data_IF_782780886063
#
_entry.id   IF_782780886063
#
_cell.length_a   1.000
_cell.length_b   1.000
_cell.length_c   1.000
_cell.angle_alpha   90.00
_cell.angle_beta   90.00
_cell.angle_gamma   90.00
#
_symmetry.space_group_name_H-M   'P 1'
#
loop_
_entity.id
_entity.type
_entity.pdbx_description
1 polymer ?
#
# COMPACT_ATOMS: atom_id res chain seq x y z
N UNK A 1 15.60 -70.77 19.39
CA UNK A 1 14.87 -71.14 18.39
C UNK A 1 13.40 -70.16 18.98
N UNK A 2 13.31 -69.01 19.05
CA UNK A 2 13.29 -67.60 18.53
C UNK A 2 13.11 -66.39 19.46
N UNK A 3 14.56 -65.78 20.08
CA UNK A 3 14.16 -64.52 20.75
C UNK A 3 14.17 -63.50 20.44
N UNK A 4 12.88 -62.88 19.35
CA UNK A 4 12.72 -62.17 18.84
C UNK A 4 11.66 -61.10 18.71
N UNK A 5 10.38 -61.50 19.70
CA UNK A 5 9.81 -61.10 20.48
C UNK A 5 9.36 -59.92 21.14
N UNK A 6 10.78 -59.55 22.15
CA UNK A 6 10.45 -58.71 23.11
C UNK A 6 11.33 -57.66 22.83
N UNK A 7 11.53 -57.39 22.20
CA UNK A 7 12.89 -56.15 21.75
C UNK A 7 12.04 -54.69 21.07
N UNK A 8 10.48 -54.67 20.74
CA UNK A 8 9.76 -54.07 19.72
C UNK A 8 9.25 -53.42 20.57
N UNK A 9 8.63 -53.41 21.77
CA UNK A 9 7.95 -52.72 22.21
C UNK A 9 8.65 -51.67 23.40
N UNK A 10 9.91 -51.86 23.34
CA UNK A 10 10.81 -51.08 24.20
C UNK A 10 11.45 -49.80 23.58
N UNK A 11 11.32 -49.53 21.93
CA UNK A 11 11.93 -49.07 21.42
C UNK A 11 10.69 -47.72 21.18
N UNK A 12 9.65 -48.33 21.30
CA UNK A 12 8.43 -46.95 21.42
C UNK A 12 7.96 -46.43 22.43
N UNK A 13 8.88 -46.65 23.71
CA UNK A 13 8.37 -45.81 24.88
C UNK A 13 9.42 -44.63 24.51
N UNK A 14 10.73 -44.67 24.12
CA UNK A 14 11.87 -43.60 24.41
C UNK A 14 11.60 -42.41 23.25
N UNK A 15 10.57 -42.87 22.00
CA UNK A 15 10.63 -41.53 21.22
C UNK A 15 8.59 -40.39 21.87
N UNK A 16 8.32 -41.15 22.82
CA UNK A 16 7.64 -40.36 22.95
C UNK A 16 7.63 -39.29 24.86
N UNK A 17 8.58 -39.67 25.40
CA UNK A 17 8.95 -39.19 26.45
C UNK A 17 10.36 -37.99 26.66
N UNK A 18 10.73 -37.96 25.18
CA UNK A 18 12.34 -36.50 24.97
C UNK A 18 10.98 -35.65 24.50
N UNK A 19 10.38 -35.79 25.05
CA UNK A 19 9.71 -34.19 24.11
C UNK A 19 9.79 -33.21 25.50
N UNK A 20 10.93 -32.90 25.99
CA UNK A 20 11.65 -32.02 26.96
C UNK A 20 11.00 -30.58 25.56
N UNK A 21 9.73 -30.37 26.44
CA UNK A 21 9.36 -29.34 25.96
C UNK A 21 10.73 -28.26 25.10
N UNK A 22 10.26 -28.37 23.70
CA UNK A 22 10.77 -26.77 23.06
C UNK A 22 10.60 -25.89 23.91
N UNK A 23 12.10 -24.71 24.33
CA UNK A 23 11.41 -23.69 25.07
C UNK A 23 10.15 -22.95 24.44
N UNK A 24 9.64 -22.81 25.37
CA UNK A 24 7.82 -22.35 24.79
C UNK A 24 8.68 -21.01 23.89
N UNK A 25 8.44 -21.66 21.78
CA UNK A 25 8.52 -19.83 21.27
C UNK A 25 7.64 -19.66 21.57
N UNK A 26 8.03 -18.70 22.63
CA UNK A 26 7.14 -17.05 22.41
C UNK A 26 7.72 -16.48 20.62
N UNK A 27 6.42 -16.93 19.45
CA UNK A 27 6.08 -16.49 18.46
C UNK A 27 6.24 -15.17 18.93
N UNK A 28 7.14 -13.76 19.21
CA UNK A 28 7.05 -12.94 19.28
C UNK A 28 6.13 -12.38 18.43
N UNK A 29 4.91 -11.98 18.56
CA UNK A 29 4.28 -11.17 18.35
C UNK A 29 4.76 -10.22 17.35
N UNK A 30 5.39 -10.26 16.37
CA UNK A 30 5.85 -9.42 15.60
C UNK A 30 4.92 -8.41 15.08
N UNK A 31 4.15 -8.52 14.78
CA UNK A 31 3.12 -7.96 14.16
C UNK A 31 2.40 -6.89 15.32
N UNK A 32 2.28 -7.04 16.68
CA UNK A 32 1.63 -5.90 17.65
C UNK A 32 3.27 -4.82 17.91
N UNK A 33 3.49 -4.01 17.10
CA UNK A 33 4.14 -3.27 17.82
C UNK A 33 2.98 -1.97 18.86
N UNK A 34 3.49 -2.01 19.50
CA UNK A 34 2.19 -1.36 20.23
C UNK A 34 2.06 0.46 19.58
N UNK A 35 2.70 0.59 19.05
CA UNK A 35 2.77 1.82 18.74
C UNK A 35 1.97 2.26 16.96
N UNK A 36 0.68 2.71 17.01
CA UNK A 36 0.01 2.88 15.95
C UNK A 36 -0.08 4.51 15.38
N UNK A 37 -0.02 5.32 14.11
CA UNK A 37 -0.11 6.28 13.90
C UNK A 37 -0.69 6.17 12.55
N UNK A 38 -2.29 6.90 12.76
CA UNK A 38 -3.18 6.76 11.40
C UNK A 38 -2.75 7.89 10.53
N UNK A 39 -3.27 7.95 9.37
CA UNK A 39 -2.61 9.00 8.60
C UNK A 39 -4.22 8.78 7.44
N UNK A 40 -5.01 9.57 6.83
CA UNK A 40 -5.77 9.72 5.94
C UNK A 40 -5.74 9.56 4.78
N UNK A 41 -5.68 8.59 3.93
CA UNK A 41 -5.74 8.65 2.22
C UNK A 41 -7.30 9.11 1.42
N UNK A 42 -7.36 9.74 0.23
CA UNK A 42 -8.63 9.64 0.00
C UNK A 42 -7.53 9.03 -1.80
N UNK A 43 -7.84 8.14 -2.31
CA UNK A 43 -8.06 7.49 -3.64
C UNK A 43 -8.86 8.19 -4.59
N UNK A 44 -9.01 8.79 -5.16
CA UNK A 44 -9.73 9.61 -6.78
C UNK A 44 -9.14 8.93 -7.87
N UNK A 45 -10.24 8.19 -7.77
CA UNK A 45 -10.20 7.11 -9.72
C UNK A 45 -10.24 8.00 -10.79
N UNK A 46 -9.63 7.93 -11.78
CA UNK A 46 -9.86 8.85 -12.83
C UNK A 46 -10.59 8.14 -13.67
N UNK A 47 -11.13 8.67 -14.72
CA UNK A 47 -12.14 7.92 -15.91
C UNK A 47 -11.78 7.37 -16.85
N UNK A 48 -10.88 7.34 -16.91
CA UNK A 48 -9.67 6.47 -18.04
C UNK A 48 -9.94 5.08 -16.82
N UNK A 49 -10.25 4.89 -15.80
CA UNK A 49 -10.55 3.20 -15.18
C UNK A 49 -11.98 2.93 -15.29
N UNK A 50 -12.83 3.85 -15.16
CA UNK A 50 -14.48 3.22 -15.28
C UNK A 50 -14.45 2.44 -16.34
N UNK A 51 -14.05 1.80 -17.21
CA UNK A 51 -13.90 0.57 -18.52
C UNK A 51 -13.45 -0.68 -17.50
N UNK A 52 -12.69 -0.50 -16.56
CA UNK A 52 -12.18 -1.73 -15.99
C UNK A 52 -13.19 -2.49 -14.72
N UNK A 53 -13.09 -3.42 -14.53
CA UNK A 53 -14.01 -4.16 -13.43
C UNK A 53 -13.73 -3.19 -12.09
N UNK A 54 -14.48 -2.69 -11.38
CA UNK A 54 -14.40 -1.37 -10.08
C UNK A 54 -13.43 -2.58 -8.63
N UNK A 55 -14.65 -3.64 -8.65
CA UNK A 55 -13.62 -4.84 -7.87
C UNK A 55 -12.52 -4.98 -7.80
N UNK A 56 -12.29 -5.05 -9.35
CA UNK A 56 -10.58 -5.02 -9.41
C UNK A 56 -9.75 -4.16 -9.29
N UNK A 57 -10.03 -3.21 -9.48
CA UNK A 57 -9.61 -1.55 -8.82
C UNK A 57 -9.02 -1.48 -7.36
N UNK A 58 -10.30 -1.64 -6.78
CA UNK A 58 -10.66 -1.83 -5.92
C UNK A 58 -10.01 -2.21 -4.70
N UNK A 59 -9.54 -3.68 -5.40
CA UNK A 59 -9.11 -4.67 -5.04
C UNK A 59 -7.09 -4.84 -5.03
N UNK A 60 -7.28 -3.86 -5.85
CA UNK A 60 -5.33 -3.25 -6.55
C UNK A 60 -5.33 -2.59 -5.37
N UNK A 61 -6.28 -1.50 -5.17
CA UNK A 61 -5.73 -0.06 -4.28
C UNK A 61 -5.95 -0.49 -2.62
N UNK A 62 -6.55 -1.68 -2.58
CA UNK A 62 -6.33 -1.89 -1.32
C UNK A 62 -5.29 -3.27 -0.85
N UNK A 63 -4.39 -3.72 -1.82
CA UNK A 63 -3.09 -4.54 -2.02
C UNK A 63 -1.97 -3.74 -1.71
N UNK A 64 -2.01 -2.34 -2.76
CA UNK A 64 -0.95 -1.13 -2.70
C UNK A 64 -0.76 -0.65 -1.53
N UNK A 65 -1.56 -0.34 -1.01
CA UNK A 65 -2.40 0.53 0.42
C UNK A 65 -1.81 -0.69 1.19
N UNK A 66 -2.46 -1.97 1.09
CA UNK A 66 -1.33 -3.04 3.10
C UNK A 66 0.47 -2.95 2.61
N UNK A 67 0.48 -3.40 1.20
CA UNK A 67 1.99 -3.49 0.80
C UNK A 67 2.92 -2.38 1.43
N UNK A 68 2.29 -1.07 1.12
CA UNK A 68 3.04 0.30 1.73
C UNK A 68 3.04 0.24 3.00
N UNK A 69 2.32 -0.10 3.96
CA UNK A 69 1.87 -0.39 5.31
C UNK A 69 3.39 -1.18 5.92
N UNK A 70 3.17 -2.17 5.69
CA UNK A 70 3.74 -3.54 5.52
C UNK A 70 5.76 -2.86 5.17
N UNK A 71 5.73 -2.28 4.24
CA UNK A 71 7.12 -2.29 3.81
C UNK A 71 7.76 -0.80 4.48
N UNK A 72 6.61 0.53 4.86
CA UNK A 72 6.84 1.12 5.99
C UNK A 72 7.33 0.76 7.34
N UNK A 73 6.47 -0.24 7.64
CA UNK A 73 6.58 -0.55 9.01
C UNK A 73 8.05 -1.25 9.54
N UNK A 74 8.38 -1.96 8.25
CA UNK A 74 9.58 -2.78 8.02
C UNK A 74 10.49 -1.79 8.19
N UNK A 75 10.61 -0.35 7.80
CA UNK A 75 11.52 0.88 8.05
C UNK A 75 11.65 1.20 9.52
N UNK A 76 10.41 1.47 9.54
CA UNK A 76 10.54 2.74 10.88
C UNK A 76 10.04 1.70 12.13
N UNK A 77 10.01 0.51 12.36
CA UNK A 77 9.62 -0.61 13.43
C UNK A 77 8.46 0.14 14.37
N UNK A 78 7.71 0.94 13.39
CA UNK A 78 5.97 1.41 14.36
C UNK A 78 5.30 0.97 13.05
N UNK A 79 3.72 1.01 13.43
CA UNK A 79 2.74 0.55 12.54
C UNK A 79 2.68 2.32 11.74
N UNK A 80 2.48 2.39 10.66
CA UNK A 80 1.62 3.25 9.88
C UNK A 80 0.22 2.77 9.19
N UNK A 81 -0.60 3.43 10.11
CA UNK A 81 -2.29 2.75 9.68
C UNK A 81 -3.05 4.03 8.49
N UNK A 82 -2.77 3.77 6.85
CA UNK A 82 -3.07 4.77 6.16
C UNK A 82 -4.71 4.19 6.12
N UNK A 83 -5.93 4.95 6.42
CA UNK A 83 -7.30 4.77 6.57
C UNK A 83 -7.63 5.28 5.39
N UNK A 84 -8.28 4.81 4.42
CA UNK A 84 -8.52 5.00 3.18
C UNK A 84 -9.96 4.95 2.49
N UNK A 85 -10.05 6.00 1.91
CA UNK A 85 -11.45 6.22 1.17
C UNK A 85 -11.03 6.18 -0.27
N UNK A 86 -12.47 5.63 -0.91
CA UNK A 86 -12.27 5.80 -2.44
C UNK A 86 -13.19 6.44 -2.70
N UNK A 87 -12.96 7.83 -3.65
CA UNK A 87 -14.20 8.66 -4.38
C UNK A 87 -14.31 8.04 -6.27
N UNK A 88 -14.46 8.56 -6.90
CA UNK A 88 -14.93 8.61 -8.72
C UNK A 88 -14.45 10.25 -8.68
N UNK A 89 -13.82 10.29 -9.92
CA UNK A 89 -13.47 11.51 -10.63
C UNK A 89 -15.13 11.92 -11.36
N UNK A 90 -15.55 11.06 -11.39
CA UNK A 90 -16.92 10.98 -12.44
C UNK A 90 -18.08 11.41 -11.42
N UNK A 91 -17.89 11.44 -10.47
CA UNK A 91 -18.75 12.04 -9.28
C UNK A 91 -18.24 13.68 -8.91
N UNK A 92 -17.11 14.20 -9.00
CA UNK A 92 -16.36 15.59 -8.83
C UNK A 92 -16.46 16.16 -10.07
N UNK A 93 -17.83 16.68 -10.71
CA UNK A 93 -17.38 17.11 -12.29
C UNK A 93 -16.77 18.60 -12.33
N UNK A 94 -16.82 19.02 -11.36
CA UNK A 94 -15.74 20.85 -10.58
C UNK A 94 -14.19 20.18 -11.04
N UNK A 95 -13.85 19.06 -10.20
CA UNK A 95 -12.45 18.75 -9.95
C UNK A 95 -12.13 17.97 -11.60
N UNK A 96 -12.81 17.15 -11.85
CA UNK A 96 -12.90 16.66 -13.02
C UNK A 96 -12.53 17.57 -14.51
N UNK A 97 -13.37 18.79 -14.22
CA UNK A 97 -13.41 19.48 -15.52
C UNK A 97 -11.67 20.43 -15.32
N UNK A 98 -11.20 20.67 -13.55
CA UNK A 98 -10.15 21.39 -14.30
C UNK A 98 -8.89 20.47 -14.18
N UNK A 99 -9.13 19.01 -13.92
CA UNK A 99 -7.77 17.91 -14.68
C UNK A 99 -8.16 17.67 -16.44
N UNK A 100 -9.23 17.65 -16.38
CA UNK A 100 -8.93 17.52 -17.87
C UNK A 100 -8.72 18.65 -18.77
N UNK A 101 -8.81 20.02 -18.88
CA UNK A 101 -8.38 21.03 -18.84
C UNK A 101 -6.55 20.62 -19.31
N UNK A 102 -5.46 19.88 -18.80
CA UNK A 102 -4.53 19.57 -18.35
C UNK A 102 -3.84 18.01 -19.03
N UNK A 103 -5.01 17.38 -19.72
CA UNK A 103 -4.72 15.96 -20.03
C UNK A 103 -3.52 15.87 -21.19
N UNK A 104 -3.18 16.65 -21.70
CA UNK A 104 -2.63 16.46 -22.84
C UNK A 104 -1.28 17.30 -23.19
N UNK A 105 -0.33 16.89 -21.99
CA UNK A 105 0.99 17.60 -21.94
C UNK A 105 1.80 16.82 -21.45
N UNK A 106 3.18 17.56 -21.75
CA UNK A 106 4.16 16.59 -21.19
C UNK A 106 4.75 16.99 -19.45
N UNK A 107 3.87 18.05 -19.24
CA UNK A 107 3.68 18.57 -18.07
C UNK A 107 2.77 17.91 -17.22
N UNK A 108 1.45 16.99 -17.61
CA UNK A 108 0.29 16.66 -17.10
C UNK A 108 0.84 16.32 -15.58
N UNK A 109 1.80 15.36 -15.31
CA UNK A 109 1.72 15.31 -13.72
C UNK A 109 2.00 16.46 -12.70
N UNK A 110 2.85 16.92 -12.84
CA UNK A 110 3.16 18.25 -12.17
C UNK A 110 1.52 19.38 -12.29
N UNK A 111 0.89 19.66 -13.70
CA UNK A 111 -0.37 20.33 -13.36
C UNK A 111 -1.17 19.52 -13.02
N UNK A 112 -1.43 18.24 -12.80
CA UNK A 112 -2.23 17.61 -11.95
C UNK A 112 -1.94 17.77 -10.24
N UNK A 113 -1.06 17.71 -9.83
CA UNK A 113 -0.45 18.04 -8.69
C UNK A 113 -0.78 19.06 -8.45
N UNK A 114 -0.77 20.24 -8.53
CA UNK A 114 -1.18 21.65 -9.02
C UNK A 114 -2.60 21.70 -8.53
N UNK A 115 -3.19 21.12 -9.77
CA UNK A 115 -4.52 21.75 -9.60
C UNK A 115 -5.48 20.44 -8.07
N UNK A 116 -4.75 19.47 -7.86
CA UNK A 116 -5.42 18.66 -6.82
C UNK A 116 -4.89 19.44 -5.43
N UNK A 117 -4.00 19.98 -5.18
CA UNK A 117 -3.64 20.92 -3.76
C UNK A 117 -3.99 22.60 -4.30
N UNK A 118 -4.41 22.79 -5.38
CA UNK A 118 -5.37 23.88 -5.02
C UNK A 118 -6.77 23.66 -4.99
N UNK A 119 -7.26 22.40 -5.25
CA UNK A 119 -8.89 22.02 -5.09
C UNK A 119 -8.96 21.88 -3.63
N UNK A 120 -8.27 21.21 -2.94
CA UNK A 120 -8.36 20.55 -1.99
C UNK A 120 -8.13 21.43 -0.50
N UNK A 121 -6.98 22.83 -1.12
CA UNK A 121 -6.81 24.07 -0.10
C UNK A 121 -7.48 24.36 1.06
N UNK A 122 -8.96 24.56 0.03
CA UNK A 122 -9.68 25.01 1.25
C UNK A 122 -11.07 24.91 1.34
N UNK A 123 -10.81 23.21 1.72
CA UNK A 123 -12.03 22.07 1.85
C UNK A 123 -11.40 21.12 2.95
N UNK A 124 -12.04 20.95 3.67
CA UNK A 124 -12.45 19.39 4.45
C UNK A 124 -11.26 18.08 3.29
N UNK A 125 -10.36 17.90 4.00
CA UNK A 125 -9.51 16.92 2.73
C UNK A 125 -8.65 15.80 3.44
N UNK A 126 -8.43 14.75 3.12
CA UNK A 126 -7.69 13.64 3.68
C UNK A 126 -6.59 14.00 3.87
N UNK A 127 -5.12 13.42 4.44
CA UNK A 127 -3.81 14.11 4.91
C UNK A 127 -3.40 13.52 3.41
N UNK A 128 -3.70 12.85 2.86
CA UNK A 128 -3.18 12.32 1.78
C UNK A 128 -4.19 12.37 0.11
N UNK A 129 -4.01 13.09 -0.73
CA UNK A 129 -5.27 12.81 -2.04
C UNK A 129 -4.41 11.85 -2.86
N UNK A 130 -4.87 10.76 -3.73
CA UNK A 130 -4.08 10.12 -4.29
C UNK A 130 -4.79 9.97 -6.13
N UNK A 131 -4.58 10.44 -6.75
CA UNK A 131 -5.22 10.22 -8.16
C UNK A 131 -4.64 9.64 -8.53
N UNK A 132 -5.76 8.44 -8.84
CA UNK A 132 -5.23 6.85 -9.54
C UNK A 132 -6.00 7.14 -10.99
N UNK A 133 -4.62 6.64 -11.91
CA UNK A 133 -4.79 7.20 -13.30
C UNK A 133 -4.24 5.66 -14.00
N UNK A 134 -4.65 5.45 -15.25
CA UNK A 134 -3.92 4.67 -16.52
C UNK A 134 -3.07 5.51 -17.09
N UNK A 135 -3.08 6.88 -16.89
CA UNK A 135 -2.19 7.80 -17.58
C UNK A 135 -0.91 7.46 -17.49
N UNK A 136 0.27 7.79 -18.70
CA UNK A 136 1.71 7.32 -18.05
C UNK A 136 2.03 8.74 -17.90
N UNK A 137 3.04 8.45 -16.49
CA UNK A 137 3.58 9.69 -15.72
C UNK A 137 4.53 9.91 -16.50
N UNK A 138 4.80 11.27 -17.13
CA UNK A 138 5.92 11.90 -17.81
C UNK A 138 6.17 13.10 -17.76
N UNK A 139 7.23 13.41 -17.35
CA UNK A 139 7.69 15.01 -16.55
C UNK A 139 8.30 15.62 -17.68
N UNK A 140 9.04 14.61 -18.81
CA UNK A 140 9.67 15.12 -19.97
C UNK A 140 10.96 15.46 -19.50
N UNK A 141 11.90 15.40 -18.03
CA UNK A 141 13.05 15.35 -17.42
C UNK A 141 13.43 14.21 -16.80
N UNK A 142 12.43 13.90 -15.73
CA UNK A 142 13.53 12.81 -14.64
C UNK A 142 12.59 11.50 -14.48
N UNK A 143 10.98 11.99 -14.82
CA UNK A 143 10.44 11.02 -15.21
C UNK A 143 9.74 10.41 -16.13
N UNK A 144 9.97 8.96 -16.24
CA UNK A 144 9.65 8.50 -18.10
C UNK A 144 8.70 7.16 -17.46
N UNK A 145 7.73 7.40 -17.56
CA UNK A 145 6.93 6.10 -17.50
C UNK A 145 6.79 5.82 -15.69
N UNK A 146 6.45 6.51 -15.13
CA UNK A 146 6.39 6.58 -13.62
C UNK A 146 5.44 5.48 -13.12
N UNK A 147 5.95 4.96 -11.82
CA UNK A 147 3.93 4.20 -11.51
C UNK A 147 3.78 5.19 -10.32
N UNK A 148 4.73 6.05 -10.13
CA UNK A 148 4.07 7.51 -8.76
C UNK A 148 4.53 8.86 -9.44
N UNK A 149 4.05 10.10 -8.73
CA UNK A 149 4.24 11.20 -8.85
C UNK A 149 4.28 12.45 -7.79
N UNK A 150 4.75 12.97 -7.33
CA UNK A 150 3.98 13.98 -6.21
C UNK A 150 5.65 15.04 -5.80
N UNK A 151 4.93 16.46 -5.56
CA UNK A 151 5.54 17.90 -5.62
C UNK A 151 5.97 17.75 -3.90
N UNK A 152 7.18 16.63 -3.40
CA UNK A 152 7.71 16.96 -1.97
C UNK A 152 7.12 18.40 -1.18
N UNK A 153 5.71 18.06 -1.44
CA UNK A 153 5.22 18.77 -0.13
C UNK A 153 5.74 18.49 1.06
N UNK A 154 5.46 18.89 2.26
CA UNK A 154 5.26 18.22 3.60
C UNK A 154 4.10 17.74 4.05
N UNK A 155 4.11 16.29 4.86
CA UNK A 155 2.74 15.71 4.78
C UNK A 155 1.69 16.21 5.98
N UNK A 156 0.91 16.18 6.29
CA UNK A 156 0.43 16.87 7.84
C UNK A 156 0.38 18.29 7.96
N UNK A 157 1.16 18.94 6.93
CA UNK A 157 0.54 20.74 7.01
C UNK A 157 -0.13 21.09 6.14
N UNK A 158 -0.39 20.45 5.00
CA UNK A 158 -2.26 20.74 3.86
C UNK A 158 -1.94 18.87 3.46
N UNK A 159 -3.06 18.62 2.38
CA UNK A 159 -2.73 17.70 2.04
C UNK A 159 -1.83 16.98 1.19
N UNK A 160 -1.24 16.03 1.20
CA UNK A 160 0.03 15.46 0.36
C UNK A 160 -1.01 14.87 -1.23
N UNK A 161 -0.65 15.85 -2.43
CA UNK A 161 -1.02 15.56 -3.89
C UNK A 161 -0.22 14.37 -4.40
N UNK A 162 -0.43 13.10 -4.50
CA UNK A 162 -0.12 12.36 -5.07
C UNK A 162 -0.91 11.70 -6.29
N UNK A 163 -0.05 11.50 -7.34
CA UNK A 163 -0.73 10.62 -8.51
C UNK A 163 -0.07 9.31 -8.09
N UNK A 164 -0.46 8.11 -8.83
CA UNK A 164 -0.37 6.98 -9.03
C UNK A 164 -0.72 5.95 -10.00
N UNK A 165 -0.06 5.08 -10.33
CA UNK A 165 -0.38 4.95 -12.28
C UNK A 165 -1.05 3.52 -11.43
N UNK A 166 -2.03 3.34 -12.04
CA UNK A 166 -2.98 1.44 -11.85
C UNK A 166 -2.27 0.70 -13.16
N UNK A 167 -1.16 -0.51 -12.25
CA UNK A 167 -0.29 -0.84 -12.99
C UNK A 167 -0.82 -2.40 -12.57
N UNK A 168 -2.04 -3.21 -13.35
CA UNK A 168 -2.22 -4.61 -12.86
C UNK A 168 -0.89 -5.68 -12.94
N UNK A 169 -1.04 -6.14 -12.09
CA UNK A 169 0.50 -7.31 -12.52
C UNK A 169 2.11 -6.41 -11.90
N UNK A 170 1.72 -5.04 -11.57
CA UNK A 170 2.76 -4.32 -11.41
C UNK A 170 2.94 -3.40 -10.26
N UNK A 171 1.89 -4.15 -9.06
CA UNK A 171 1.10 -3.74 -7.91
C UNK A 171 2.57 -3.24 -7.02
N UNK A 172 3.28 -3.75 -7.05
CA UNK A 172 4.60 -3.91 -6.14
C UNK A 172 5.47 -2.70 -6.37
N UNK A 173 5.16 -2.44 -7.51
CA UNK A 173 5.97 -0.67 -7.74
C UNK A 173 5.02 0.20 -7.37
N UNK A 174 3.66 0.16 -7.97
CA UNK A 174 2.66 1.08 -7.33
C UNK A 174 3.33 1.25 -5.94
N UNK A 175 2.77 0.07 -4.97
CA UNK A 175 3.11 0.20 -3.41
C UNK A 175 4.55 0.80 -3.21
N UNK A 176 6.00 0.28 -3.58
CA UNK A 176 7.05 0.88 -3.58
C UNK A 176 6.86 2.82 -3.46
N UNK A 177 6.55 3.37 -4.98
CA UNK A 177 6.16 4.62 -5.10
C UNK A 177 5.62 5.19 -3.86
N UNK A 178 4.42 4.68 -3.52
CA UNK A 178 3.23 5.64 -2.51
C UNK A 178 3.69 4.71 -1.72
N UNK A 179 4.53 4.66 -0.78
CA UNK A 179 5.45 4.47 0.21
C UNK A 179 6.28 5.19 0.83
N UNK A 180 7.67 5.08 -1.06
CA UNK A 180 8.65 6.73 -0.88
C UNK A 180 8.44 8.09 -1.12
N UNK A 181 7.06 8.05 -1.59
CA UNK A 181 6.26 9.40 -1.73
C UNK A 181 5.92 10.18 -0.29
N UNK A 182 5.34 9.03 0.38
CA UNK A 182 4.79 9.20 2.14
C UNK A 182 6.51 9.75 2.79
N UNK A 183 7.55 8.93 2.48
CA UNK A 183 8.36 8.67 3.27
C UNK A 183 9.00 10.10 2.73
N UNK A 184 9.03 10.57 1.39
CA UNK A 184 9.30 11.78 0.83
C UNK A 184 9.25 12.91 1.87
N UNK A 185 7.86 13.09 1.29
CA UNK A 185 7.52 14.01 2.18
C UNK A 185 7.36 14.32 3.51
N UNK A 186 8.28 13.27 4.49
CA UNK A 186 8.45 13.98 5.86
C UNK A 186 9.61 14.78 6.38
N UNK A 187 9.03 15.84 6.52
CA UNK A 187 10.24 17.07 6.49
C UNK A 187 10.78 17.29 7.76
N UNK A 188 12.16 16.37 8.02
CA UNK A 188 12.88 15.90 9.42
C UNK A 188 13.43 17.46 9.99
N UNK A 189 13.74 18.45 9.13
CA UNK A 189 14.28 19.60 9.02
C UNK A 189 15.45 19.44 8.98
N UNK A 190 16.42 20.50 8.85
CA UNK A 190 18.02 20.45 8.65
C UNK A 190 18.80 19.31 7.09
N UNK A 191 17.46 19.30 6.07
CA UNK A 191 18.01 18.41 5.04
C UNK A 191 18.41 17.22 5.58
N UNK A 192 17.75 16.74 6.24
CA UNK A 192 18.12 15.12 6.85
C UNK A 192 16.94 14.76 6.14
N UNK A 193 17.09 13.34 5.41
CA UNK A 193 15.97 12.38 4.49
C UNK A 193 15.86 11.23 5.25
N UNK A 194 14.51 11.06 5.28
CA UNK A 194 13.75 10.07 5.96
C UNK A 194 14.66 8.18 5.60
N UNK A 195 15.59 8.68 4.13
CA UNK A 195 15.50 7.09 4.11
C UNK A 195 16.54 6.57 4.81
N UNK A 196 17.47 7.52 5.35
CA UNK A 196 18.70 7.30 5.75
C UNK A 196 18.82 7.61 7.49
N UNK A 197 17.76 7.65 7.94
CA UNK A 197 17.55 8.43 9.10
C UNK A 197 17.55 6.84 10.67
N UNK A 198 18.81 6.74 11.13
CA UNK A 198 19.22 6.13 11.91
C UNK A 198 18.00 5.43 13.05
N UNK A 199 18.04 4.45 13.49
CA UNK A 199 17.07 3.82 13.75
C UNK A 199 16.32 4.60 15.61
N UNK A 200 17.13 5.08 15.94
CA UNK A 200 17.15 6.00 17.16
C UNK A 200 16.37 7.32 17.06
N UNK A 201 16.34 7.58 15.75
CA UNK A 201 15.64 9.14 15.26
C UNK A 201 14.02 8.86 14.69
N UNK A 202 13.50 7.47 15.01
CA UNK A 202 12.45 6.97 14.00
C UNK A 202 11.44 7.21 14.81
N UNK A 203 11.33 7.69 16.26
CA UNK A 203 10.36 8.48 16.88
C UNK A 203 10.18 10.06 16.44
N UNK A 204 11.21 10.91 16.00
CA UNK A 204 10.77 11.69 15.25
C UNK A 204 9.63 12.02 14.01
N UNK A 205 10.16 10.19 13.45
CA UNK A 205 8.96 10.62 12.24
C UNK A 205 7.06 10.10 13.14
N UNK A 206 7.21 9.39 13.75
CA UNK A 206 5.56 9.29 14.26
C UNK A 206 5.62 10.30 14.78
N UNK A 207 6.51 11.30 15.46
CA UNK A 207 5.67 12.53 16.21
C UNK A 207 5.24 13.21 14.92
N UNK A 208 6.49 13.65 14.16
CA UNK A 208 5.55 14.25 12.43
C UNK A 208 3.91 13.78 11.96
N UNK A 209 4.00 12.09 11.97
CA UNK A 209 2.92 11.74 11.35
C UNK A 209 1.58 11.57 12.62
N UNK A 210 2.14 12.12 13.55
CA UNK A 210 1.08 12.35 14.55
C UNK A 210 0.58 13.44 14.83
N UNK A 211 0.98 14.24 14.06
CA UNK A 211 0.03 15.71 13.64
C UNK A 211 -1.05 15.61 12.83
N UNK A 212 -0.99 14.69 11.83
CA UNK A 212 -1.84 14.78 10.69
C UNK A 212 -3.33 14.75 11.43
N UNK A 213 -4.33 16.14 10.36
CA UNK A 213 -5.56 15.82 11.17
C UNK A 213 -6.27 14.64 10.75
N UNK A 214 -5.85 13.78 10.25
CA UNK A 214 -6.85 12.78 9.95
C UNK A 214 -8.61 13.05 9.38
N UNK A 215 -8.67 13.70 8.66
CA UNK A 215 -9.37 14.87 8.06
C UNK A 215 -10.30 13.28 6.77
N UNK A 216 -11.49 13.51 6.48
CA UNK A 216 -12.14 13.03 5.45
C UNK A 216 -12.82 14.24 4.48
N UNK A 217 -13.29 13.75 2.99
CA UNK A 217 -13.83 14.33 2.18
C UNK A 217 -15.47 14.19 2.86
N UNK A 218 -16.08 15.21 2.59
CA UNK A 218 -17.37 15.18 3.18
C UNK A 218 -18.17 14.13 2.80
N UNK A 219 -18.59 12.84 3.48
CA UNK A 219 -19.76 12.29 3.37
C UNK A 219 -19.05 10.75 2.93
N UNK A 220 -17.82 10.69 2.63
CA UNK A 220 -16.98 9.19 2.68
C UNK A 220 -16.59 8.83 3.70
N UNK A 221 -16.86 7.09 4.13
CA UNK A 221 -16.97 6.83 5.24
C UNK A 221 -15.44 5.79 4.94
N UNK A 222 -14.35 6.38 5.24
CA UNK A 222 -13.29 5.27 5.46
C UNK A 222 -13.41 3.48 5.26
N UNK A 223 -12.68 3.24 4.33
CA UNK A 223 -12.58 1.66 4.08
C UNK A 223 -11.83 1.64 4.94
N UNK A 224 -11.84 0.74 6.25
CA UNK A 224 -10.68 -0.12 7.18
C UNK A 224 -9.96 -1.00 6.28
N UNK A 225 -8.84 -1.24 6.17
CA UNK A 225 -7.93 -1.96 5.34
C UNK A 225 -8.16 -3.25 6.30
N UNK A 226 -9.10 -4.52 5.83
CA UNK A 226 -9.69 -5.78 5.54
C UNK A 226 -8.68 -6.25 5.66
N UNK A 227 -8.29 -7.70 6.40
CA UNK A 227 -7.10 -8.60 6.30
C UNK A 227 -6.77 -8.97 4.44
N UNK A 228 -5.56 -9.10 4.36
CA UNK A 228 -5.03 -9.36 3.17
C UNK A 228 -6.23 -10.20 2.00
N UNK A 229 -6.57 -9.48 0.86
CA UNK A 229 -7.64 -10.42 -0.58
C UNK A 229 -6.24 -10.49 -0.69
N UNK A 230 -6.48 -12.14 -0.93
CA UNK A 230 -4.96 -12.71 -1.37
C UNK A 230 -5.74 -12.37 -3.04
N UNK A 231 -3.93 -12.19 -4.34
CA UNK A 231 -4.62 -11.75 -5.32
C UNK A 231 -5.16 -12.58 -6.28
N UNK A 232 -5.76 -12.51 -7.07
CA UNK A 232 -6.44 -13.15 -8.14
C UNK A 232 -5.47 -14.07 -8.52
N UNK A 233 -5.90 -15.35 -7.91
CA UNK A 233 -5.18 -16.66 -8.54
C UNK A 233 -5.38 -16.52 -10.06
N UNK A 234 -3.80 -17.03 -10.55
CA UNK A 234 -3.75 -17.39 -12.19
C UNK A 234 -4.77 -18.69 -12.04
N UNK A 235 -5.32 -18.42 -13.91
CA UNK A 235 -5.90 -19.91 -14.72
C UNK A 235 -5.51 -20.88 -14.15
N UNK A 236 -6.44 -21.58 -13.68
CA UNK A 236 -5.90 -23.08 -13.60
C UNK A 236 -4.81 -23.74 -15.26
N UNK A 237 -3.85 -24.49 -15.27
CA UNK A 237 -3.11 -24.89 -16.27
C UNK A 237 -4.32 -25.53 -16.86
N UNK A 238 -4.08 -25.21 -18.60
CA UNK A 238 -4.95 -26.34 -18.95
C UNK A 238 -5.12 -27.84 -18.79
N UNK A 239 -6.02 -28.28 -18.85
CA UNK A 239 -5.96 -30.14 -18.32
C UNK A 239 -5.10 -30.16 -19.32
N UNK A 240 -4.25 -31.32 -18.90
CA UNK A 240 -3.26 -32.29 -20.32
C UNK A 240 -3.96 -32.93 -20.88
N UNK A 241 -3.60 -33.28 -22.11
CA UNK A 241 -4.44 -34.52 -23.01
C UNK A 241 -4.49 -35.41 -22.01
N UNK A 242 -5.77 -36.13 -21.99
CA UNK A 242 -6.53 -37.16 -21.57
C UNK A 242 -5.27 -38.50 -22.39
N UNK A 243 -5.13 -39.02 -21.43
CA UNK A 243 -4.12 -40.61 -21.80
C UNK A 243 -5.06 -41.93 -22.60
N UNK A 244 -4.35 -41.88 -23.80
CA UNK A 244 -5.07 -43.05 -24.43
C UNK A 244 -5.93 -44.02 -23.84
N UNK A 245 -6.99 -44.12 -24.78
CA UNK A 245 -7.47 -45.61 -23.83
C UNK A 245 -6.78 -46.65 -24.55
N UNK A 246 -6.78 -47.68 -23.67
CA UNK A 246 -5.49 -49.00 -24.76
C UNK A 246 -6.49 -49.66 -25.38
N UNK A 247 -6.24 -50.39 -26.49
CA UNK A 247 -7.33 -51.36 -27.33
C UNK A 247 -7.54 -52.79 -26.61
#
# INVERSE_FOLDING_TARGET
MNPLRWSSCQWLWLMCTNVECLPKFHVSSRDQYDDVVTVTLNYIVDDNLLTDDEAQVEAWLSWVTQKAMVDFQYVFQFTLNLSYTITYLTDQSELSSRLKHDGGSHHWPETAISTLADYFRDRNHSDIICLVTKKTLNDAYAVRNGYGYSDKRPICEDSLPILLVYAPGHEGYSSHMLVSMIMDSIHLGGGEHVFNLPSDKHAKVKEILSKCKNEHEDGSAPISPSKPVPPPQPPLPPIGPEEPVPP
#
